data_IF_647321157165
#
_entry.id   IF_647321157165
#
_cell.length_a   1.000
_cell.length_b   1.000
_cell.length_c   1.000
_cell.angle_alpha   90.00
_cell.angle_beta   90.00
_cell.angle_gamma   90.00
#
_symmetry.space_group_name_H-M   'P 1'
#
loop_
_entity.id
_entity.type
_entity.pdbx_description
1 polymer ?
#
# COMPACT_ATOMS: atom_id res chain seq x y z
N UNK A 1 2.30 12.55 33.10
CA UNK A 1 1.04 12.34 32.89
C UNK A 1 0.62 12.88 31.22
N UNK A 2 1.29 13.63 30.61
CA UNK A 2 1.01 13.99 29.23
C UNK A 2 1.84 13.35 27.95
N UNK A 3 2.30 12.97 27.92
CA UNK A 3 3.36 11.80 26.98
C UNK A 3 2.57 10.50 26.81
N UNK A 4 1.67 9.61 27.86
CA UNK A 4 0.84 8.71 27.40
C UNK A 4 -0.55 9.12 27.41
N UNK A 5 -1.03 10.02 27.18
CA UNK A 5 -2.02 10.74 26.50
C UNK A 5 -1.80 10.53 25.00
N UNK A 6 -0.53 11.31 24.97
CA UNK A 6 -0.04 11.27 23.62
C UNK A 6 0.10 10.47 22.45
N UNK A 7 1.06 9.49 22.81
CA UNK A 7 1.19 8.04 22.30
C UNK A 7 -0.08 7.48 21.74
N UNK A 8 -0.88 6.72 22.99
CA UNK A 8 -1.91 6.31 22.78
C UNK A 8 -2.99 7.51 21.86
N UNK A 9 -2.57 9.10 21.65
CA UNK A 9 -3.23 9.00 20.35
C UNK A 9 -2.79 9.19 19.02
N UNK A 10 -1.14 9.30 18.91
CA UNK A 10 -0.77 8.73 17.46
C UNK A 10 -1.14 7.90 17.31
N UNK A 11 -0.97 6.52 18.20
CA UNK A 11 -1.38 5.21 17.87
C UNK A 11 -2.71 5.20 17.30
N UNK A 12 -3.86 5.74 17.59
CA UNK A 12 -4.91 5.69 17.12
C UNK A 12 -5.12 6.42 15.81
N UNK A 13 -4.54 7.59 15.54
CA UNK A 13 -4.72 8.44 14.47
C UNK A 13 -3.58 7.29 13.89
N UNK A 14 -2.95 6.94 13.96
CA UNK A 14 -2.18 5.79 12.53
C UNK A 14 -2.87 4.76 12.72
N UNK A 15 -3.92 3.92 13.51
CA UNK A 15 -4.73 2.82 13.00
C UNK A 15 -5.74 3.09 12.02
N UNK A 16 -6.09 4.54 12.09
CA UNK A 16 -7.41 5.11 11.87
C UNK A 16 -7.29 5.25 10.70
N UNK A 17 -5.89 5.97 10.06
CA UNK A 17 -5.58 6.61 8.62
C UNK A 17 -5.11 5.38 7.89
N UNK A 18 -4.64 4.13 8.58
CA UNK A 18 -4.44 3.00 8.00
C UNK A 18 -5.38 2.36 7.26
N UNK A 19 -6.47 2.02 8.51
CA UNK A 19 -7.77 1.56 8.04
C UNK A 19 -8.66 2.32 6.48
N UNK A 20 -8.69 3.22 6.81
CA UNK A 20 -9.10 4.69 5.76
C UNK A 20 -8.10 4.28 4.44
N UNK A 21 -7.15 4.10 4.09
CA UNK A 21 -6.50 3.44 3.11
C UNK A 21 -6.83 1.82 2.69
N UNK A 22 -6.65 1.15 3.68
CA UNK A 22 -7.51 0.27 3.13
C UNK A 22 -8.96 -0.33 2.48
N UNK A 23 -9.45 0.66 2.95
CA UNK A 23 -10.99 0.64 2.59
C UNK A 23 -10.92 1.98 1.52
N UNK A 24 -10.27 2.43 1.32
CA UNK A 24 -10.54 3.64 0.00
C UNK A 24 -9.62 2.71 -1.06
N UNK A 25 -8.49 1.77 -1.22
CA UNK A 25 -7.96 0.83 -1.79
C UNK A 25 -8.98 0.05 -2.28
N UNK A 26 -10.05 -0.60 -1.70
CA UNK A 26 -11.08 -1.48 -2.17
C UNK A 26 -12.05 -0.99 -2.58
N UNK A 27 -12.57 0.33 -2.53
CA UNK A 27 -13.43 1.28 -3.07
C UNK A 27 -13.05 1.77 -4.84
N UNK A 28 -11.61 2.06 -4.66
CA UNK A 28 -11.01 2.52 -5.73
C UNK A 28 -11.07 1.39 -6.36
N UNK A 29 -10.73 0.17 -6.34
CA UNK A 29 -10.62 -1.12 -7.09
C UNK A 29 -11.86 -1.71 -7.81
N UNK A 30 -13.34 -1.36 -6.85
CA UNK A 30 -14.42 -1.70 -6.90
C UNK A 30 -15.15 -0.64 -8.42
N UNK A 31 -14.21 0.48 -7.97
CA UNK A 31 -14.72 1.44 -9.45
C UNK A 31 -14.12 1.32 -10.62
N UNK A 32 -12.72 0.92 -10.47
CA UNK A 32 -11.70 1.02 -10.80
C UNK A 32 -11.40 -0.65 -12.07
N UNK A 33 -11.83 -1.04 -11.43
CA UNK A 33 -11.11 -2.31 -12.29
C UNK A 33 -9.91 -2.85 -12.94
N UNK A 34 -8.58 -2.50 -12.12
CA UNK A 34 -7.34 -2.06 -12.94
C UNK A 34 -6.16 -2.61 -12.17
N UNK A 35 -6.73 -3.39 -11.09
CA UNK A 35 -6.08 -3.65 -10.13
C UNK A 35 -5.35 -5.60 -10.41
N UNK A 36 -7.04 -6.30 -10.31
CA UNK A 36 -6.83 -7.78 -10.40
C UNK A 36 -7.17 -8.24 -11.31
N UNK A 37 -8.11 -7.39 -12.31
CA UNK A 37 -8.11 -8.25 -13.77
C UNK A 37 -7.70 -7.60 -14.91
N UNK A 38 -7.41 -8.40 -16.19
CA UNK A 38 -6.44 -8.80 -17.12
C UNK A 38 -6.68 -6.85 -17.58
N UNK A 39 -5.68 -6.70 -18.77
CA UNK A 39 -5.50 -5.34 -19.49
C UNK A 39 -6.69 -5.98 -20.02
N UNK A 40 -7.39 -6.23 -20.63
CA UNK A 40 -8.33 -6.79 -21.82
C UNK A 40 -9.70 -6.49 -21.40
N UNK A 41 -9.47 -6.83 -20.03
CA UNK A 41 -11.26 -6.61 -19.20
C UNK A 41 -10.84 -5.20 -18.92
N UNK A 42 -9.84 -4.94 -17.87
CA UNK A 42 -9.96 -3.45 -18.00
C UNK A 42 -9.97 -2.26 -18.62
N UNK A 43 -9.75 -2.68 -20.04
CA UNK A 43 -9.96 -1.53 -21.16
C UNK A 43 -10.89 -1.54 -21.44
N UNK A 44 -11.67 -2.90 -21.60
CA UNK A 44 -13.83 -3.11 -21.99
C UNK A 44 -14.08 -2.27 -20.58
N UNK A 45 -13.82 -2.41 -19.61
CA UNK A 45 -14.55 -1.78 -18.52
C UNK A 45 -14.23 -0.50 -18.82
N UNK A 46 -13.13 0.51 -18.67
CA UNK A 46 -13.19 1.73 -19.00
C UNK A 46 -14.12 2.38 -20.26
N UNK A 47 -14.28 1.56 -21.11
CA UNK A 47 -15.03 1.91 -22.27
C UNK A 47 -16.37 2.20 -22.08
N UNK A 48 -16.69 0.86 -21.06
CA UNK A 48 -18.25 1.18 -20.61
C UNK A 48 -18.22 2.12 -19.53
N UNK A 49 -17.50 2.44 -19.08
CA UNK A 49 -17.38 2.89 -17.30
C UNK A 49 -16.68 4.02 -16.83
N UNK A 50 -16.61 4.50 -18.06
CA UNK A 50 -15.37 5.39 -18.08
C UNK A 50 -15.13 6.77 -16.77
N UNK A 51 -16.11 7.10 -16.15
CA UNK A 51 -16.66 7.84 -15.34
C UNK A 51 -16.42 7.31 -13.63
N UNK A 52 -16.76 6.09 -13.32
CA UNK A 52 -16.58 5.19 -12.41
C UNK A 52 -14.91 4.66 -12.74
N UNK A 53 -14.07 4.03 -13.50
CA UNK A 53 -12.89 3.95 -13.78
C UNK A 53 -11.98 5.01 -13.22
N UNK A 54 -12.02 6.30 -13.46
CA UNK A 54 -11.74 7.75 -13.45
C UNK A 54 -11.70 8.05 -12.35
N UNK A 55 -13.33 8.10 -11.16
CA UNK A 55 -13.33 7.95 -10.18
C UNK A 55 -12.83 7.33 -9.48
N UNK A 56 -12.73 6.06 -10.02
CA UNK A 56 -11.65 5.00 -8.87
C UNK A 56 -10.24 5.23 -8.80
N UNK A 57 -9.54 5.68 -9.70
CA UNK A 57 -8.21 6.06 -9.57
C UNK A 57 -7.99 7.59 -8.68
N UNK A 58 -8.98 8.30 -8.62
CA UNK A 58 -9.15 9.71 -8.01
C UNK A 58 -9.06 8.88 -6.16
N UNK A 59 -9.86 7.82 -6.04
CA UNK A 59 -10.10 7.45 -4.65
C UNK A 59 -8.87 6.72 -4.70
N UNK A 60 -7.66 5.84 -5.90
CA UNK A 60 -6.39 5.59 -5.51
C UNK A 60 -5.53 6.38 -4.83
N UNK A 61 -5.30 7.83 -5.28
CA UNK A 61 -4.56 8.50 -5.02
C UNK A 61 -4.74 9.01 -3.95
N UNK A 62 -5.71 9.47 -3.79
CA UNK A 62 -6.48 9.81 -2.05
C UNK A 62 -6.01 8.87 -1.00
N UNK A 63 -5.75 7.09 -1.70
CA UNK A 63 -5.51 5.63 -0.55
C UNK A 63 -4.00 6.21 -0.55
N UNK A 64 -3.23 6.35 -1.33
CA UNK A 64 -2.05 6.84 -1.30
C UNK A 64 -1.70 7.87 -0.28
N UNK A 65 -2.05 8.87 -0.14
CA UNK A 65 -2.32 9.87 0.52
C UNK A 65 -2.19 9.38 1.85
N UNK A 66 -3.54 9.11 2.36
CA UNK A 66 -3.65 7.98 3.67
C UNK A 66 -2.96 7.33 3.83
N UNK A 67 -2.38 6.61 3.70
CA UNK A 67 -1.17 5.15 3.61
C UNK A 67 0.35 6.11 3.79
N UNK A 68 0.45 7.38 3.52
CA UNK A 68 2.08 8.16 3.65
C UNK A 68 1.38 8.89 4.97
N UNK A 69 0.07 9.34 5.71
CA UNK A 69 0.00 10.00 6.77
C UNK A 69 0.30 8.79 7.91
N UNK A 70 -0.41 7.55 7.19
CA UNK A 70 -0.24 6.41 8.61
C UNK A 70 1.16 5.77 8.54
N UNK A 71 2.46 5.98 7.88
CA UNK A 71 3.51 5.72 7.61
C UNK A 71 3.78 6.52 8.64
N UNK A 72 3.48 8.28 8.46
CA UNK A 72 4.21 9.40 9.38
C UNK A 72 3.76 9.18 10.82
N UNK A 73 2.76 8.76 10.81
CA UNK A 73 1.93 8.65 11.86
C UNK A 73 2.58 7.53 12.94
N UNK A 74 2.67 6.47 12.48
CA UNK A 74 4.06 5.45 12.63
C UNK A 74 5.18 5.63 13.00
N UNK A 75 6.03 6.33 11.95
CA UNK A 75 6.96 6.69 12.37
C UNK A 75 7.56 7.92 13.85
N UNK A 76 6.18 8.81 13.71
CA UNK A 76 6.13 9.79 14.94
C UNK A 76 6.13 8.73 16.75
N UNK A 77 5.12 7.56 16.05
CA UNK A 77 4.95 6.90 16.97
C UNK A 77 6.30 6.08 18.03
N UNK A 78 6.62 5.54 16.63
CA UNK A 78 7.88 4.29 17.14
C UNK A 78 9.53 5.17 17.16
N UNK A 79 9.42 6.26 16.84
CA UNK A 79 10.49 7.01 16.71
C UNK A 79 11.39 7.07 18.50
N UNK A 80 10.22 6.92 19.50
CA UNK A 80 10.87 6.83 20.31
C UNK A 80 11.52 5.40 20.61
N UNK A 81 11.73 4.17 20.21
CA UNK A 81 12.26 3.52 20.14
C UNK A 81 13.08 3.47 19.32
N UNK A 82 13.36 3.57 18.50
CA UNK A 82 14.72 3.39 17.65
C UNK A 82 14.11 4.75 16.28
N UNK A 83 14.68 5.92 16.64
CA UNK A 83 14.27 7.11 15.68
C UNK A 83 14.96 6.85 14.43
N UNK A 84 16.22 6.36 13.93
CA UNK A 84 16.77 6.24 12.64
C UNK A 84 16.28 4.63 12.12
N UNK A 85 15.16 3.73 12.43
CA UNK A 85 15.13 3.04 12.01
C UNK A 85 13.68 3.45 11.98
N UNK A 86 12.86 4.20 12.65
CA UNK A 86 11.39 5.11 12.32
C UNK A 86 11.36 5.77 11.36
N UNK A 87 12.32 6.55 11.28
CA UNK A 87 12.37 7.22 9.68
C UNK A 87 12.76 6.57 8.71
N UNK A 88 13.56 5.34 8.63
CA UNK A 88 14.27 4.48 7.83
C UNK A 88 12.68 3.89 7.23
N UNK A 89 11.73 3.38 8.13
CA UNK A 89 10.28 3.04 7.88
C UNK A 89 9.45 3.63 7.04
N UNK A 90 9.51 5.24 7.15
CA UNK A 90 8.81 6.23 6.36
C UNK A 90 9.30 6.85 5.00
N UNK A 91 10.89 6.84 4.99
CA UNK A 91 11.36 7.28 3.81
C UNK A 91 10.98 5.78 2.87
N UNK A 92 11.42 4.46 3.07
CA UNK A 92 11.13 3.58 2.50
C UNK A 92 9.04 4.10 1.99
N UNK A 93 8.49 3.71 2.73
CA UNK A 93 6.88 3.69 2.31
C UNK A 93 6.37 5.05 1.02
N UNK A 94 7.68 6.25 1.87
CA UNK A 94 7.39 7.34 0.57
C UNK A 94 7.85 7.04 -0.82
N UNK A 95 9.44 6.34 -0.70
CA UNK A 95 9.81 6.04 -2.09
C UNK A 95 8.56 4.96 -3.16
N UNK A 96 8.17 3.76 -1.73
CA UNK A 96 6.58 3.30 -2.57
C UNK A 96 6.10 3.77 -2.97
N UNK A 97 5.52 5.35 -2.29
CA UNK A 97 4.25 5.73 -2.66
C UNK A 97 4.08 6.56 -3.73
N UNK A 98 5.88 6.96 -4.31
CA UNK A 98 6.11 8.04 -5.45
C UNK A 98 6.39 6.81 -6.85
N UNK A 99 6.76 5.66 -6.40
CA UNK A 99 6.66 4.44 -7.07
C UNK A 99 5.52 4.21 -8.27
N UNK A 100 4.59 4.11 -6.63
CA UNK A 100 3.42 4.15 -7.08
C UNK A 100 2.51 4.84 -8.08
N UNK A 101 2.30 5.92 -7.28
CA UNK A 101 1.86 7.23 -8.11
C UNK A 101 2.13 7.50 -9.74
N UNK A 102 3.49 6.81 -9.62
CA UNK A 102 4.11 6.87 -11.25
C UNK A 102 3.63 5.92 -12.28
N UNK A 103 3.53 4.60 -11.25
CA UNK A 103 2.82 3.53 -12.05
C UNK A 103 1.16 4.09 -11.86
N UNK A 104 0.27 4.43 -11.45
CA UNK A 104 -0.86 4.77 -11.68
C UNK A 104 -0.92 6.00 -12.31
N UNK A 105 -0.03 6.80 -13.51
CA UNK A 105 -0.16 8.04 -14.40
C UNK A 105 -0.06 7.00 -15.60
N UNK A 106 -0.03 6.02 -15.38
CA UNK A 106 -0.21 4.97 -16.98
C UNK A 106 -1.43 4.85 -16.99
N UNK A 107 -2.51 4.67 -16.06
CA UNK A 107 -3.93 4.64 -16.14
C UNK A 107 -4.78 6.02 -16.54
N UNK A 108 -4.36 6.65 -16.62
CA UNK A 108 -4.58 7.78 -17.35
C UNK A 108 -4.40 7.86 -18.87
N UNK A 109 -2.69 7.97 -18.99
CA UNK A 109 -2.75 7.16 -20.35
C UNK A 109 -3.24 6.37 -21.06
N UNK A 110 -3.92 5.30 -20.77
CA UNK A 110 -5.04 4.24 -20.98
C UNK A 110 -5.98 4.98 -21.05
N UNK A 111 -7.07 6.40 -20.55
CA UNK A 111 -8.01 6.54 -20.74
C UNK A 111 -8.25 8.08 -21.60
N UNK A 112 -6.64 8.13 -21.59
CA UNK A 112 -6.94 9.61 -22.86
C UNK A 112 -6.89 8.99 -24.43
N UNK A 113 -5.89 8.01 -24.54
CA UNK A 113 -5.98 7.01 -25.47
C UNK A 113 -7.20 6.48 -26.47
N UNK A 114 -8.14 6.02 -24.97
CA UNK A 114 -9.58 5.60 -25.43
C UNK A 114 -10.74 6.92 -25.28
N UNK A 115 -9.87 8.40 -25.40
CA UNK A 115 -10.91 9.41 -24.80
C UNK A 115 -12.01 9.51 -26.43
N UNK A 116 -11.60 9.04 -27.54
CA UNK A 116 -11.28 9.55 -29.19
C UNK A 116 -10.39 10.65 -29.47
N UNK A 117 -10.17 11.15 -28.95
CA UNK A 117 -8.93 12.50 -29.30
C UNK A 117 -8.08 12.15 -30.58
N UNK A 118 -7.53 10.81 -30.22
CA UNK A 118 -6.62 10.00 -31.51
C UNK A 118 -6.99 9.41 -32.51
N UNK A 119 -8.55 9.58 -32.93
CA UNK A 119 -9.51 8.59 -33.74
C UNK A 119 -9.35 8.67 -34.97
N UNK A 120 -8.50 9.75 -35.57
CA UNK A 120 -8.14 10.44 -36.83
C UNK A 120 -6.54 10.16 -37.27
N UNK A 121 -5.94 9.30 -36.14
CA UNK A 121 -4.71 8.83 -36.55
C UNK A 121 -4.33 7.35 -36.34
N UNK A 122 -5.34 6.86 -35.28
CA UNK A 122 -4.86 5.29 -35.00
C UNK A 122 -6.60 5.01 -35.02
N UNK A 123 -5.97 3.51 -35.60
CA UNK A 123 -7.72 2.70 -35.96
C UNK A 123 -7.93 2.07 -34.06
N UNK A 124 -9.41 1.61 -33.82
CA UNK A 124 -9.92 1.48 -32.89
C UNK A 124 -9.36 0.43 -32.04
N UNK A 125 -8.83 -0.79 -32.89
CA UNK A 125 -7.95 -2.09 -32.17
C UNK A 125 -6.37 -1.60 -32.26
N UNK A 126 -5.59 -0.74 -32.86
CA UNK A 126 -4.40 0.22 -32.67
C UNK A 126 -4.41 0.61 -30.77
N UNK A 127 -5.59 1.65 -30.70
CA UNK A 127 -5.91 2.52 -29.45
C UNK A 127 -6.15 1.23 -28.49
N UNK A 128 -6.80 0.60 -28.48
CA UNK A 128 -6.84 -0.46 -27.40
C UNK A 128 -5.78 -1.80 -27.29
N UNK A 129 -5.12 -1.80 -28.17
CA UNK A 129 -3.92 -2.59 -28.08
C UNK A 129 -2.59 -1.68 -27.16
N UNK A 130 -2.93 -0.28 -27.58
CA UNK A 130 -1.91 0.45 -26.79
C UNK A 130 -2.20 0.83 -25.34
N UNK A 131 -3.91 1.03 -25.46
CA UNK A 131 -3.99 0.89 -23.91
C UNK A 131 -4.11 -0.02 -22.98
N UNK A 132 -3.63 -1.13 -23.22
CA UNK A 132 -3.73 -2.52 -22.52
C UNK A 132 -1.99 -2.81 -22.61
N UNK A 133 -1.26 -1.40 -23.29
CA UNK A 133 0.52 -1.51 -23.13
C UNK A 133 0.41 -0.84 -21.80
N UNK A 134 -0.41 0.31 -21.68
CA UNK A 134 -0.46 1.12 -20.54
C UNK A 134 -0.72 0.47 -19.41
N UNK A 135 -1.96 -0.34 -19.19
CA UNK A 135 -2.17 -0.88 -18.12
C UNK A 135 -1.42 -2.28 -17.65
N UNK A 136 -0.89 -2.85 -18.29
CA UNK A 136 0.64 -3.85 -18.26
C UNK A 136 1.49 -2.93 -17.73
N UNK A 137 1.69 -1.67 -18.02
CA UNK A 137 3.03 -1.16 -18.09
C UNK A 137 2.63 -0.55 -15.86
N UNK A 138 1.29 -0.38 -15.89
CA UNK A 138 1.08 -0.05 -14.59
C UNK A 138 1.04 -1.07 -13.75
N UNK A 139 1.11 -2.48 -14.00
CA UNK A 139 0.81 -3.20 -12.90
C UNK A 139 2.38 -3.66 -12.79
N UNK A 140 3.56 -3.46 -13.88
CA UNK A 140 4.81 -3.86 -13.45
C UNK A 140 5.15 -3.07 -12.81
N UNK A 141 4.75 -1.38 -12.91
CA UNK A 141 5.13 -0.37 -11.86
C UNK A 141 4.61 -0.37 -10.52
N UNK A 142 3.50 -1.06 -10.50
CA UNK A 142 2.55 -1.31 -9.08
C UNK A 142 3.99 -2.40 -8.49
N UNK A 143 3.87 -3.54 -9.19
CA UNK A 143 5.10 -4.86 -8.69
C UNK A 143 6.37 -4.14 -8.58
N UNK A 144 6.89 -3.23 -8.75
CA UNK A 144 8.28 -2.73 -8.59
C UNK A 144 8.01 -1.53 -7.42
N UNK A 145 6.97 -0.83 -7.34
CA UNK A 145 6.45 -0.50 -5.76
C UNK A 145 6.49 -1.14 -4.65
N UNK A 146 6.74 -2.72 -5.01
CA UNK A 146 6.52 -3.68 -3.88
C UNK A 146 8.20 -3.85 -2.88
N UNK A 147 9.10 -3.21 -4.10
CA UNK A 147 10.57 -3.45 -3.43
C UNK A 147 10.86 -2.73 -2.29
N UNK A 148 10.49 -0.81 -2.24
CA UNK A 148 10.04 -0.39 -1.05
C UNK A 148 8.97 -0.57 0.04
N UNK A 149 7.67 -1.16 -0.47
CA UNK A 149 6.73 -1.59 -0.04
C UNK A 149 7.12 -3.01 1.18
N UNK A 150 7.54 -3.41 0.67
CA UNK A 150 8.30 -5.00 1.72
C UNK A 150 9.52 -4.39 2.39
N UNK A 151 10.56 -3.70 1.81
CA UNK A 151 11.28 -3.43 3.11
C UNK A 151 11.22 -2.19 4.11
N UNK A 152 9.85 -1.81 3.95
CA UNK A 152 9.48 -0.95 5.19
C UNK A 152 8.88 -1.63 5.90
N UNK A 153 8.10 -2.58 5.84
CA UNK A 153 7.81 -3.75 7.02
C UNK A 153 8.94 -4.00 7.66
N UNK A 154 9.82 -4.65 7.34
CA UNK A 154 11.28 -4.60 8.24
C UNK A 154 11.48 -3.66 9.71
N UNK A 155 11.66 -2.51 8.59
CA UNK A 155 11.87 -1.54 10.24
C UNK A 155 10.93 -1.51 10.85
N UNK A 156 9.51 -1.38 10.28
CA UNK A 156 8.59 -1.91 11.11
C UNK A 156 8.24 -2.81 12.25
N UNK A 157 8.08 -3.56 11.15
CA UNK A 157 8.07 -4.91 12.49
C UNK A 157 9.70 -5.62 13.91
N UNK A 158 10.67 -5.14 13.40
CA UNK A 158 11.55 -4.66 13.77
C UNK A 158 10.85 -3.83 15.36
N UNK A 159 10.92 -2.25 14.99
CA UNK A 159 10.10 -1.85 15.95
C UNK A 159 9.24 -1.86 16.59
N UNK A 160 8.00 -3.13 15.93
CA UNK A 160 7.12 -2.83 16.95
C UNK A 160 7.68 -4.17 17.65
N UNK A 161 8.06 -5.30 17.25
CA UNK A 161 8.83 -6.40 17.60
C UNK A 161 9.62 -5.85 19.12
N UNK A 162 10.89 -4.83 19.35
CA UNK A 162 11.28 -4.53 20.28
C UNK A 162 10.47 -2.92 20.88
N UNK A 163 9.36 -2.86 20.97
CA UNK A 163 7.89 -2.06 21.11
C UNK A 163 7.59 -3.02 22.59
N UNK A 164 7.28 -2.38 23.96
CA UNK A 164 6.63 -3.27 24.86
C UNK A 164 5.12 -3.34 25.10
N UNK A 165 4.49 -1.91 24.08
CA UNK A 165 3.34 -1.35 24.17
C UNK A 165 2.58 -2.20 23.45
N UNK A 166 2.65 -2.49 22.16
CA UNK A 166 2.47 -3.71 20.77
C UNK A 166 3.09 -4.73 20.64
N UNK A 167 1.94 -5.69 20.76
CA UNK A 167 2.48 -7.34 21.02
C UNK A 167 2.97 -7.32 19.92
N UNK A 168 4.21 -8.11 20.15
CA UNK A 168 4.83 -8.55 19.42
C UNK A 168 5.11 -9.67 18.06
N UNK A 169 3.91 -10.24 18.16
CA UNK A 169 3.35 -11.60 17.13
C UNK A 169 2.35 -10.36 15.87
N UNK A 170 2.69 -8.77 15.87
CA UNK A 170 2.45 -7.94 14.58
C UNK A 170 3.72 -8.32 13.99
N UNK A 171 4.82 -7.39 14.93
CA UNK A 171 6.42 -7.86 14.12
C UNK A 171 6.36 -9.02 13.30
N UNK A 172 6.00 -10.66 13.81
CA UNK A 172 6.26 -11.32 13.24
C UNK A 172 5.39 -11.16 11.82
N UNK A 173 4.44 -10.98 11.83
CA UNK A 173 3.09 -11.03 11.07
C UNK A 173 3.86 -10.27 9.92
N UNK A 174 4.94 -8.54 10.06
CA UNK A 174 4.79 -8.06 9.28
C UNK A 174 6.49 -8.33 8.51
N UNK A 175 6.91 -9.48 9.43
CA UNK A 175 7.88 -9.79 8.69
C UNK A 175 7.96 -11.02 7.81
N UNK A 176 6.91 -11.60 7.86
CA UNK A 176 6.32 -13.20 6.76
C UNK A 176 5.93 -11.29 5.88
N UNK A 177 4.67 -10.67 5.95
CA UNK A 177 4.53 -9.91 5.07
C UNK A 177 5.39 -9.39 4.25
N UNK A 178 6.70 -9.09 4.50
CA UNK A 178 7.91 -8.66 3.78
C UNK A 178 8.34 -9.38 2.69
N UNK A 179 8.48 -10.85 3.49
CA UNK A 179 9.04 -11.83 2.68
C UNK A 179 7.83 -12.43 1.35
N UNK A 180 6.65 -12.16 1.75
CA UNK A 180 5.31 -12.58 0.31
C UNK A 180 5.63 -11.59 -0.14
N UNK A 181 5.73 -10.52 -0.24
CA UNK A 181 5.55 -9.31 -1.02
C UNK A 181 6.60 -9.02 -1.79
N UNK A 182 8.22 -9.88 -1.61
CA UNK A 182 9.11 -9.73 -2.30
C UNK A 182 9.36 -11.38 -3.47
N UNK A 183 8.30 -12.44 -2.78
CA UNK A 183 7.96 -13.36 -3.35
C UNK A 183 7.33 -13.46 -4.40
N UNK A 184 6.14 -12.48 -4.42
CA UNK A 184 4.89 -11.85 -5.16
C UNK A 184 5.99 -10.70 -6.21
N UNK A 185 6.35 -9.86 -5.84
CA UNK A 185 7.27 -9.30 -6.93
C UNK A 185 8.71 -10.27 -7.56
N UNK A 186 9.02 -11.21 -7.13
CA UNK A 186 9.95 -12.25 -7.75
C UNK A 186 8.93 -13.21 -8.79
N UNK A 187 7.76 -13.32 -8.73
CA UNK A 187 6.86 -13.81 -9.33
C UNK A 187 6.40 -13.41 -10.68
N UNK A 188 6.03 -11.86 -10.10
CA UNK A 188 5.74 -10.94 -11.23
C UNK A 188 6.38 -10.74 -12.43
N UNK A 189 8.18 -10.36 -11.96
CA UNK A 189 8.88 -9.58 -12.92
C UNK A 189 9.45 -11.02 -13.43
N UNK A 190 9.67 -12.21 -13.37
CA UNK A 190 10.59 -13.30 -13.66
C UNK A 190 9.88 -14.24 -13.99
N UNK A 191 8.64 -14.82 -13.32
CA UNK A 191 7.33 -15.81 -13.37
C UNK A 191 5.92 -15.36 -13.70
N UNK A 192 5.51 -14.40 -15.43
CA UNK A 192 4.46 -13.78 -15.20
C UNK A 192 2.93 -14.70 -15.42
N UNK A 193 3.36 -16.40 -15.35
CA UNK A 193 2.46 -17.03 -15.57
C UNK A 193 2.39 -18.03 -14.70
N UNK A 194 3.29 -17.71 -13.51
CA UNK A 194 2.82 -18.72 -12.13
C UNK A 194 1.73 -17.59 -11.24
N UNK A 195 1.20 -18.25 -10.55
CA UNK A 195 0.11 -17.38 -9.86
C UNK A 195 -0.42 -18.04 -8.20
N UNK A 196 1.11 -18.87 -8.46
CA UNK A 196 0.85 -19.54 -6.89
C UNK A 196 1.38 -18.87 -5.61
N UNK A 197 2.04 -17.79 -6.18
CA UNK A 197 2.35 -17.01 -4.54
C UNK A 197 1.49 -15.61 -4.54
N UNK A 198 0.71 -15.39 -5.77
CA UNK A 198 -0.01 -14.07 -5.28
C UNK A 198 -0.74 -13.88 -4.30
N UNK A 199 -1.57 -15.54 -4.38
CA UNK A 199 -2.90 -15.50 -3.62
C UNK A 199 -2.38 -15.46 -1.75
N UNK A 200 -1.22 -16.58 -1.68
CA UNK A 200 -0.83 -16.28 -0.06
C UNK A 200 -0.56 -15.05 0.23
N UNK A 201 0.66 -14.76 -0.44
CA UNK A 201 1.36 -13.38 -0.25
C UNK A 201 -0.09 -12.03 0.26
N UNK A 202 -0.66 -11.81 -0.49
CA UNK A 202 -1.96 -10.89 -0.10
C UNK A 202 -2.61 -10.93 0.93
N UNK A 203 -3.23 -12.69 1.33
CA UNK A 203 -3.78 -13.32 2.38
C UNK A 203 -3.10 -12.82 3.64
N UNK A 204 -1.76 -13.18 3.44
CA UNK A 204 -0.62 -13.11 4.66
C UNK A 204 -0.47 -11.10 4.98
N UNK A 205 -0.37 -10.33 4.01
CA UNK A 205 -0.50 -8.72 3.83
C UNK A 205 -1.52 -8.38 4.93
N UNK A 206 -2.81 -8.65 4.47
CA UNK A 206 -3.97 -8.69 4.91
C UNK A 206 -4.31 -8.38 5.89
N UNK A 207 -4.11 -9.90 6.37
CA UNK A 207 -3.84 -10.22 8.51
C UNK A 207 -2.92 -9.49 8.76
N UNK A 208 -1.88 -9.40 8.17
CA UNK A 208 -0.74 -8.60 8.90
C UNK A 208 -1.14 -6.75 9.21
N UNK A 209 -1.68 -6.32 8.23
CA UNK A 209 -1.81 -4.90 8.24
C UNK A 209 -3.17 -4.64 8.34
N UNK A 210 -4.11 -5.25 8.48
CA UNK A 210 -5.33 -4.94 8.44
C UNK A 210 -5.60 -5.45 10.09
N UNK A 211 -5.07 -6.66 11.18
CA UNK A 211 -4.47 -6.76 12.25
C UNK A 211 -4.04 -5.43 12.97
N UNK A 212 -3.10 -5.35 12.73
CA UNK A 212 -2.18 -4.38 12.89
C UNK A 212 -2.98 -3.02 13.29
N UNK A 213 -3.61 -2.28 12.21
CA UNK A 213 -4.63 -1.08 12.12
C UNK A 213 -5.62 -1.35 13.14
N UNK A 214 -6.32 -2.17 13.19
CA UNK A 214 -7.32 -2.01 14.19
C UNK A 214 -6.73 -2.62 15.74
N UNK A 215 -5.76 -3.25 16.15
CA UNK A 215 -5.05 -2.87 16.80
C UNK A 215 -4.78 -1.72 17.43
N UNK A 216 -4.15 -1.05 16.44
CA UNK A 216 -4.00 0.48 17.23
C UNK A 216 -5.06 1.36 17.42
N UNK A 217 -6.02 1.28 16.21
CA UNK A 217 -7.09 2.25 16.15
C UNK A 217 -8.18 1.75 17.42
N UNK A 218 -8.38 0.58 17.80
CA UNK A 218 -9.03 0.65 19.09
C UNK A 218 -8.64 0.19 20.51
N UNK A 219 -7.15 -0.15 20.43
CA UNK A 219 -6.17 -0.49 21.97
C UNK A 219 -5.11 0.63 22.23
N UNK A 220 -4.41 1.16 20.47
CA UNK A 220 -3.70 1.48 20.74
C UNK A 220 -2.21 1.00 21.50
N UNK A 221 -1.57 2.19 22.34
CA UNK A 221 -0.96 1.28 23.31
C UNK A 221 -1.24 0.84 24.37
N UNK A 222 -0.62 -0.20 25.28
CA UNK A 222 -0.92 -1.09 26.56
C UNK A 222 -0.24 -0.16 27.06
N UNK A 223 -1.07 -0.25 28.34
CA UNK A 223 -0.61 0.58 29.70
C UNK A 223 0.61 0.37 30.04
N UNK A 224 1.95 0.84 29.64
CA UNK A 224 3.08 0.62 29.59
C UNK A 224 4.15 1.73 29.16
N UNK A 225 4.54 2.75 29.69
CA UNK A 225 4.75 3.88 29.60
C UNK A 225 5.93 3.81 28.15
N UNK A 226 6.05 4.23 27.14
CA UNK A 226 6.77 4.70 26.20
C UNK A 226 8.27 4.68 26.85
N UNK A 227 8.28 5.47 28.32
CA UNK A 227 9.43 5.35 28.64
C UNK A 227 9.91 4.40 29.67
N UNK A 228 9.45 3.56 29.48
CA UNK A 228 9.48 2.62 30.86
C UNK A 228 10.47 1.29 30.01
N UNK A 229 10.36 1.34 28.50
CA UNK A 229 11.28 0.43 27.70
C UNK A 229 12.53 1.04 27.84
N UNK A 230 12.77 2.35 28.23
CA UNK A 230 14.26 3.47 28.48
C UNK A 230 14.49 2.89 29.67
N UNK A 231 13.70 2.71 30.90
CA UNK A 231 14.27 2.21 32.29
C UNK A 231 15.09 0.86 32.24
N UNK A 232 14.97 -0.25 31.07
CA UNK A 232 15.16 -1.52 31.62
C UNK A 232 15.98 -2.02 30.06
N UNK A 233 17.09 -1.11 29.83
CA UNK A 233 18.49 -1.28 29.51
C UNK A 233 19.78 -0.19 29.67
#
# INVERSE_FOLDING_TARGET
>A
MDTVSSGKKTARIAGLFYLLYISASIISEAMGHFVFEEAGETVEYLIGHGTAFRAGILVALFSGVLFLIAAWALNVLLSKINREAALLLFLLNLAGFVIWCISLSHLFSAADLLSGAYSEVFTPEELKAQAMVFINSRKTGAAIAQIPYSLWLLPLGYLIYKSDFIPRIFGVFLFADAVGLLLYLSQELVFPFCNLISYPSFLISFIAEVSLACWLLLIGVKKGDPESALITR
#
